data_IF_005707756429
#
_entry.id   IF_005707756429
#
_cell.length_a   1.000
_cell.length_b   1.000
_cell.length_c   1.000
_cell.angle_alpha   90.00
_cell.angle_beta   90.00
_cell.angle_gamma   90.00
#
_symmetry.space_group_name_H-M   'P 1'
#
loop_
_entity.id
_entity.type
_entity.pdbx_description
1 polymer ?
#
# COMPACT_ATOMS: atom_id res chain seq x y z
N UNK A 1 -19.41 -26.84 -11.88
CA UNK A 1 -19.83 -25.79 -10.65
C UNK A 1 -19.09 -24.56 -11.11
N UNK A 2 -19.93 -23.20 -11.11
CA UNK A 2 -19.07 -22.06 -11.47
C UNK A 2 -18.07 -22.18 -12.38
N UNK A 3 -18.07 -22.61 -14.14
CA UNK A 3 -17.27 -22.00 -15.11
C UNK A 3 -17.69 -20.87 -15.23
N UNK A 4 -17.20 -20.07 -14.28
CA UNK A 4 -17.47 -18.35 -14.31
C UNK A 4 -15.91 -18.24 -14.44
N UNK A 5 -15.34 -17.50 -15.74
CA UNK A 5 -13.98 -17.33 -16.48
C UNK A 5 -13.75 -16.28 -15.97
N UNK A 6 -13.16 -16.52 -14.59
CA UNK A 6 -12.53 -15.72 -13.30
C UNK A 6 -11.29 -14.95 -14.58
N UNK A 7 -12.00 -13.52 -14.62
CA UNK A 7 -12.01 -12.33 -15.46
C UNK A 7 -11.25 -11.22 -15.05
N UNK A 8 -10.53 -10.76 -15.95
CA UNK A 8 -9.55 -9.00 -15.29
C UNK A 8 -10.78 -8.64 -15.69
N UNK A 9 -11.86 -7.70 -15.17
CA UNK A 9 -12.29 -6.47 -15.56
C UNK A 9 -11.56 -5.44 -16.46
N UNK A 10 -12.03 -4.96 -17.14
CA UNK A 10 -11.14 -3.34 -18.14
C UNK A 10 -11.46 -2.43 -16.80
N UNK A 11 -10.43 -1.99 -16.26
CA UNK A 11 -10.04 -1.10 -15.57
C UNK A 11 -10.21 0.32 -16.35
N UNK A 12 -10.67 1.19 -15.60
CA UNK A 12 -11.25 2.46 -15.86
C UNK A 12 -9.48 3.44 -15.64
N UNK A 13 -8.82 3.24 -14.37
CA UNK A 13 -7.80 3.80 -14.04
C UNK A 13 -6.77 2.82 -13.59
N UNK A 14 -5.31 2.86 -14.03
CA UNK A 14 -4.41 2.12 -13.87
C UNK A 14 -3.92 2.23 -12.33
N UNK A 15 -2.97 1.42 -11.77
CA UNK A 15 -2.61 1.11 -10.20
C UNK A 15 -1.14 1.80 -10.52
N UNK A 16 -0.73 2.34 -9.36
CA UNK A 16 0.64 2.92 -9.19
C UNK A 16 1.33 1.71 -8.30
N UNK A 17 2.55 1.29 -8.51
CA UNK A 17 2.87 0.81 -7.29
C UNK A 17 4.64 0.87 -7.12
N UNK A 18 5.19 1.04 -6.23
CA UNK A 18 6.08 1.81 -5.68
C UNK A 18 6.91 1.23 -4.93
N UNK A 19 8.43 0.45 -5.39
CA UNK A 19 9.46 0.05 -4.76
C UNK A 19 10.57 0.41 -4.62
N UNK A 20 11.49 -0.04 -5.35
CA UNK A 20 12.72 0.50 -5.16
C UNK A 20 13.00 1.27 -6.47
N UNK A 21 11.52 0.73 -7.44
CA UNK A 21 11.51 1.58 -9.12
C UNK A 21 9.91 2.10 -9.09
N UNK A 22 9.14 3.06 -9.66
CA UNK A 22 7.88 3.16 -9.60
C UNK A 22 7.51 2.76 -11.37
N UNK A 23 6.36 1.77 -10.99
CA UNK A 23 5.50 0.94 -12.20
C UNK A 23 4.06 1.01 -12.07
N UNK A 24 3.43 1.02 -13.29
CA UNK A 24 2.08 1.53 -13.38
C UNK A 24 1.79 0.69 -13.97
N UNK A 25 0.35 -0.19 -13.65
CA UNK A 25 -0.18 -1.60 -13.82
C UNK A 25 -1.75 -1.27 -14.05
N UNK A 26 -1.96 -1.53 -15.28
CA UNK A 26 -3.33 -1.27 -15.84
C UNK A 26 -3.64 -3.02 -16.03
N UNK A 27 -5.43 -2.66 -16.56
CA UNK A 27 -6.35 -3.66 -16.89
C UNK A 27 -5.67 -4.66 -17.50
N UNK A 28 -5.24 -4.52 -18.55
CA UNK A 28 -4.50 -5.92 -19.71
C UNK A 28 -3.11 -6.28 -19.02
N UNK A 29 -2.61 -5.71 -17.83
CA UNK A 29 -1.34 -6.44 -17.34
C UNK A 29 -1.44 -6.92 -16.13
N UNK A 30 -3.38 -6.08 -15.60
CA UNK A 30 -3.44 -7.26 -14.85
C UNK A 30 -3.98 -8.80 -15.26
N UNK A 31 -5.18 -8.39 -16.46
CA UNK A 31 -4.73 -10.01 -17.02
C UNK A 31 -4.05 -10.62 -17.45
N UNK A 32 -2.98 -10.42 -17.42
CA UNK A 32 -1.53 -11.12 -17.94
C UNK A 32 -1.31 -11.89 -16.35
N UNK A 33 -1.65 -11.79 -15.12
CA UNK A 33 -1.17 -12.29 -13.83
C UNK A 33 -2.21 -13.56 -13.46
N UNK A 34 -1.50 -14.42 -12.69
CA UNK A 34 -2.47 -15.35 -12.24
C UNK A 34 -3.53 -15.01 -11.05
N UNK A 35 -4.98 -15.21 -11.30
CA UNK A 35 -5.62 -14.95 -10.58
C UNK A 35 -6.21 -16.40 -9.75
N UNK A 36 -6.00 -15.98 -8.64
CA UNK A 36 -6.44 -16.97 -7.43
C UNK A 36 -7.89 -16.36 -6.52
N UNK A 37 -8.35 -17.53 -6.05
CA UNK A 37 -9.98 -17.13 -5.30
C UNK A 37 -8.70 -17.19 -3.78
N UNK A 38 -9.47 -16.37 -2.73
CA UNK A 38 -9.41 -16.59 -1.11
C UNK A 38 -10.81 -16.01 -0.80
N UNK A 39 -10.91 -16.65 0.27
CA UNK A 39 -11.73 -16.50 1.54
C UNK A 39 -11.52 -15.43 2.71
N UNK A 40 -11.77 -14.36 2.53
CA UNK A 40 -11.63 -13.63 3.79
C UNK A 40 -12.91 -13.11 4.68
N UNK A 41 -12.38 -13.06 5.68
CA UNK A 41 -13.30 -12.59 7.13
C UNK A 41 -12.74 -10.97 6.60
N UNK A 42 -14.21 -9.98 6.72
CA UNK A 42 -14.09 -8.71 6.98
C UNK A 42 -14.83 -8.53 8.17
N UNK A 43 -14.42 -7.32 9.26
CA UNK A 43 -15.14 -6.92 10.11
C UNK A 43 -15.04 -5.24 10.01
N UNK A 44 -16.33 -5.13 9.87
CA UNK A 44 -16.77 -3.89 9.74
C UNK A 44 -16.64 -3.06 10.89
N UNK A 45 -16.79 -2.20 10.76
CA UNK A 45 -16.33 -0.76 12.19
C UNK A 45 -17.56 -0.70 13.37
N UNK A 46 -18.45 -1.28 12.38
CA UNK A 46 -19.61 -2.07 13.45
C UNK A 46 -19.57 -3.40 14.60
N UNK A 47 -18.40 -3.96 13.92
CA UNK A 47 -18.29 -5.22 14.71
C UNK A 47 -18.80 -6.21 14.07
N UNK A 48 -19.68 -6.32 13.16
CA UNK A 48 -19.75 -7.07 12.44
C UNK A 48 -19.27 -7.71 10.97
N UNK A 49 -19.46 -8.89 11.21
CA UNK A 49 -17.79 -10.05 10.64
C UNK A 49 -18.56 -10.76 9.34
N UNK A 50 -18.13 -10.67 8.06
CA UNK A 50 -18.81 -10.77 6.94
C UNK A 50 -17.39 -11.56 6.56
N UNK A 51 -17.39 -13.50 6.29
CA UNK A 51 -16.25 -13.93 5.28
C UNK A 51 -17.36 -14.02 4.03
N UNK A 52 -16.62 -13.98 2.68
CA UNK A 52 -16.32 -13.73 1.54
C UNK A 52 -15.76 -13.92 0.58
N UNK A 53 -16.14 -15.09 -0.26
CA UNK A 53 -14.92 -15.26 -1.64
C UNK A 53 -14.55 -14.43 -2.30
N UNK A 54 -13.15 -13.93 -2.38
CA UNK A 54 -12.76 -12.33 -3.23
C UNK A 54 -11.62 -13.26 -4.55
N UNK A 55 -11.86 -12.65 -5.43
CA UNK A 55 -10.59 -13.47 -6.44
C UNK A 55 -10.30 -11.88 -7.00
N UNK A 56 -8.90 -12.02 -7.35
CA UNK A 56 -8.02 -11.51 -7.97
C UNK A 56 -6.50 -11.26 -8.02
N UNK A 57 -5.85 -10.85 -8.10
CA UNK A 57 -4.34 -10.68 -8.83
C UNK A 57 -3.51 -10.99 -6.93
N UNK A 58 -2.84 -11.74 -6.69
CA UNK A 58 -2.63 -12.19 -5.33
C UNK A 58 -1.26 -10.68 -4.90
N UNK A 59 -1.24 -10.23 -3.94
CA UNK A 59 -0.10 -8.94 -3.90
C UNK A 59 1.08 -9.32 -4.12
N UNK A 60 1.95 -10.83 -3.58
CA UNK A 60 2.66 -11.17 -4.17
C UNK A 60 3.52 -10.79 -5.48
N UNK A 61 2.63 -11.34 -6.31
CA UNK A 61 2.87 -11.03 -7.89
C UNK A 61 3.29 -9.51 -8.41
N UNK A 62 2.19 -8.65 -7.26
CA UNK A 62 2.43 -7.01 -7.56
C UNK A 62 3.84 -6.66 -6.56
N UNK A 63 4.26 -6.46 -5.75
CA UNK A 63 5.71 -6.84 -4.97
C UNK A 63 6.35 -7.39 -6.09
N UNK A 64 6.32 -8.49 -6.53
CA UNK A 64 7.55 -9.01 -7.50
C UNK A 64 7.53 -7.70 -8.69
N UNK A 65 6.33 -7.77 -9.16
CA UNK A 65 6.63 -6.41 -10.72
C UNK A 65 7.42 -4.97 -10.16
N UNK A 66 6.99 -4.97 -9.15
CA UNK A 66 7.30 -3.76 -8.76
C UNK A 66 8.84 -3.64 -7.86
N UNK A 67 9.60 -4.46 -8.14
CA UNK A 67 10.97 -4.57 -7.17
C UNK A 67 11.17 -4.39 -5.66
N UNK A 68 10.01 -4.70 -5.14
CA UNK A 68 10.11 -4.50 -3.99
C UNK A 68 11.20 -5.21 -2.51
N UNK A 69 12.15 -3.70 -2.15
CA UNK A 69 12.84 -4.21 -1.24
C UNK A 69 12.51 -5.32 -0.03
N UNK A 70 13.60 -6.28 0.24
CA UNK A 70 13.56 -7.15 1.28
C UNK A 70 13.44 -6.59 2.82
N UNK A 71 13.88 -5.13 2.44
CA UNK A 71 13.80 -4.79 4.04
C UNK A 71 12.17 -4.70 4.20
N UNK A 72 11.03 -4.33 3.24
CA UNK A 72 9.72 -3.99 3.26
C UNK A 72 9.11 -4.55 4.75
N UNK A 73 8.90 -3.78 5.63
CA UNK A 73 8.16 -4.54 6.72
C UNK A 73 6.30 -3.76 6.63
N UNK A 74 6.03 -2.79 5.67
CA UNK A 74 4.53 -2.22 5.33
C UNK A 74 4.67 -2.10 3.61
N UNK A 75 3.07 -2.55 3.97
CA UNK A 75 2.28 -1.52 1.80
C UNK A 75 1.74 -0.48 2.88
N UNK A 76 1.81 0.96 1.91
CA UNK A 76 0.57 2.01 2.17
C UNK A 76 0.17 1.28 1.13
N UNK A 77 -1.24 0.93 1.56
CA UNK A 77 -2.38 0.92 0.52
C UNK A 77 -2.89 1.95 0.01
N UNK A 78 -3.07 2.88 -0.95
CA UNK A 78 -3.88 4.10 -1.18
C UNK A 78 -5.07 3.60 -2.12
N UNK A 79 -6.47 4.31 -1.47
CA UNK A 79 -7.57 4.04 -2.57
C UNK A 79 -7.46 5.69 -3.62
N UNK A 80 -8.21 5.77 -3.97
CA UNK A 80 -8.08 6.80 -5.77
C UNK A 80 -8.99 8.27 -5.17
N UNK A 81 -9.73 7.93 -3.94
CA UNK A 81 -10.49 9.02 -3.21
C UNK A 81 -8.99 9.67 -1.90
N UNK A 82 -7.65 9.00 -1.82
CA UNK A 82 -6.91 9.28 -1.30
C UNK A 82 -6.67 8.83 0.07
N UNK A 83 -7.77 8.29 0.08
CA UNK A 83 -7.59 7.38 1.73
C UNK A 83 -6.59 6.20 1.50
N UNK A 84 -5.88 6.09 3.01
CA UNK A 84 -4.52 5.31 3.20
C UNK A 84 -4.59 4.42 4.24
N UNK A 85 -3.88 3.02 3.91
CA UNK A 85 -4.47 2.37 4.98
C UNK A 85 -2.48 1.78 4.90
N UNK A 86 -1.83 1.45 6.14
CA UNK A 86 -0.56 1.36 6.50
C UNK A 86 -0.94 -0.49 7.31
N UNK A 87 -0.54 -1.52 5.93
CA UNK A 87 -0.78 -3.15 6.58
C UNK A 87 0.68 -3.61 6.47
N UNK A 88 0.69 -4.38 7.40
CA UNK A 88 1.96 -5.28 7.80
C UNK A 88 2.07 -6.05 6.71
N UNK A 89 3.61 -6.28 5.87
CA UNK A 89 3.96 -7.32 5.14
C UNK A 89 3.48 -8.19 5.39
N UNK A 90 3.65 -9.18 6.17
CA UNK A 90 3.14 -10.05 6.40
C UNK A 90 1.48 -10.75 6.43
N UNK A 91 0.89 -9.07 6.71
CA UNK A 91 -0.86 -9.66 6.48
C UNK A 91 -0.72 -9.39 4.88
N UNK A 92 -0.33 -8.69 4.58
CA UNK A 92 -0.44 -8.31 2.92
C UNK A 92 0.07 -9.24 1.93
N UNK A 93 0.95 -10.14 2.12
CA UNK A 93 0.95 -11.10 1.79
C UNK A 93 -0.01 -12.34 1.44
N UNK A 94 -0.54 -12.34 2.34
CA UNK A 94 -1.79 -13.18 2.55
C UNK A 94 -3.12 -12.48 1.87
N UNK A 95 -2.76 -11.35 1.25
CA UNK A 95 -3.76 -10.34 0.85
C UNK A 95 -3.65 -10.90 -1.07
N UNK A 96 -5.20 -9.86 -1.69
CA UNK A 96 -5.39 -9.90 -3.07
C UNK A 96 -5.49 -8.42 -3.13
N UNK A 97 -5.22 -8.15 -3.99
CA UNK A 97 -6.11 -7.35 -5.30
C UNK A 97 -7.03 -7.46 -6.04
N UNK A 98 -8.11 -7.33 -4.89
CA UNK A 98 -9.52 -8.13 -5.45
C UNK A 98 -10.09 -7.22 -6.71
N UNK A 99 -11.05 -8.14 -7.36
CA UNK A 99 -11.47 -7.74 -8.80
C UNK A 99 -12.76 -8.07 -8.50
N UNK A 100 -13.41 -8.68 -8.19
CA UNK A 100 -14.43 -9.14 -8.03
C UNK A 100 -14.65 -10.24 -6.40
N UNK A 101 -16.08 -10.48 -6.29
CA UNK A 101 -16.58 -11.46 -4.86
C UNK A 101 -17.53 -12.38 -5.69
N UNK A 102 -17.87 -13.65 -4.44
CA UNK A 102 -18.42 -14.27 -5.29
C UNK A 102 -18.74 -14.51 -6.44
N UNK A 103 -17.85 -15.05 -7.31
CA UNK A 103 -17.95 -15.36 -8.33
C UNK A 103 -18.35 -13.65 -9.14
N UNK A 104 -18.07 -12.41 -8.85
CA UNK A 104 -18.77 -11.67 -9.59
C UNK A 104 -17.58 -10.29 -9.37
N UNK A 105 -17.35 -9.68 -10.80
CA UNK A 105 -16.79 -8.16 -10.84
C UNK A 105 -16.87 -7.61 -9.88
N UNK A 106 -16.47 -6.69 -9.10
CA UNK A 106 -16.53 -5.46 -8.33
C UNK A 106 -17.10 -4.44 -9.33
N UNK A 107 -17.17 -4.03 -10.21
CA UNK A 107 -17.12 -2.90 -11.11
C UNK A 107 -19.04 -3.63 -11.47
N UNK A 108 -19.45 -4.56 -11.32
CA UNK A 108 -21.38 -4.99 -11.49
C UNK A 108 -22.01 -4.65 -10.71
N UNK A 109 -21.10 -4.19 -9.36
CA UNK A 109 -21.86 -4.64 -7.99
C UNK A 109 -21.49 -3.39 -7.04
N UNK A 110 -20.65 -2.39 -7.60
CA UNK A 110 -19.87 -1.32 -6.64
C UNK A 110 -19.34 -0.25 -7.62
N UNK A 111 -19.15 0.66 -7.48
CA UNK A 111 -18.45 2.11 -8.09
C UNK A 111 -16.85 2.15 -8.16
N UNK A 112 -16.47 0.82 -7.54
CA UNK A 112 -15.31 0.65 -7.51
C UNK A 112 -14.70 -0.55 -7.79
N UNK A 113 -13.59 -0.73 -8.78
CA UNK A 113 -12.77 -1.91 -9.64
C UNK A 113 -12.28 -2.79 -8.74
N UNK A 114 -11.56 -2.40 -7.56
CA UNK A 114 -10.16 -3.13 -6.75
C UNK A 114 -10.63 -2.84 -5.94
N UNK A 115 -10.21 -3.82 -4.87
CA UNK A 115 -10.28 -3.66 -3.44
C UNK A 115 -8.75 -4.75 -3.06
N UNK A 116 -8.10 -4.30 -2.13
CA UNK A 116 -7.16 -4.73 -1.48
C UNK A 116 -7.97 -5.42 -0.17
N UNK A 117 -8.02 -7.01 -0.19
CA UNK A 117 -8.17 -7.64 1.04
C UNK A 117 -7.47 -8.87 1.63
N UNK A 118 -6.97 -8.66 2.63
CA UNK A 118 -5.91 -9.66 3.36
C UNK A 118 -6.65 -10.78 4.71
N UNK A 119 -6.12 -11.88 4.44
CA UNK A 119 -6.37 -12.70 5.57
C UNK A 119 -5.88 -11.98 7.36
N UNK A 120 -6.73 -12.07 8.10
CA UNK A 120 -6.09 -11.02 9.38
C UNK A 120 -5.95 -9.84 9.20
N UNK A 121 -6.76 -9.02 7.89
CA UNK A 121 -6.66 -7.56 7.66
C UNK A 121 -7.98 -7.34 8.40
N UNK A 122 -8.14 -5.98 9.44
CA UNK A 122 -8.88 -5.16 9.98
C UNK A 122 -9.68 -4.30 8.59
N UNK A 123 -11.18 -4.56 8.85
CA UNK A 123 -11.94 -3.47 7.97
C UNK A 123 -10.98 -2.19 7.84
N UNK A 124 -10.94 -1.52 8.32
CA UNK A 124 -10.42 -0.20 7.64
C UNK A 124 -9.06 -0.43 6.73
N UNK A 125 -8.08 -1.34 7.10
CA UNK A 125 -7.19 -1.82 6.19
C UNK A 125 -7.57 -2.50 5.09
N UNK A 126 -8.54 -2.84 4.53
CA UNK A 126 -9.31 -3.63 3.02
C UNK A 126 -9.83 -2.15 2.36
N UNK A 127 -9.16 -1.91 1.73
CA UNK A 127 -9.35 -0.55 1.33
C UNK A 127 -9.47 -0.92 -0.42
N UNK A 128 -10.69 -0.05 -0.35
CA UNK A 128 -11.51 -0.02 -1.87
C UNK A 128 -10.85 1.02 -2.69
N UNK A 129 -11.04 0.87 -4.04
CA UNK A 129 -10.79 1.37 -4.95
C UNK A 129 -9.25 1.49 -5.14
N UNK A 130 -8.20 0.86 -4.87
CA UNK A 130 -6.61 0.82 -4.72
C UNK A 130 -6.26 1.46 -6.46
N UNK A 131 -5.61 2.22 -5.88
CA UNK A 131 -5.35 3.32 -6.97
C UNK A 131 -3.42 3.16 -6.90
N UNK A 132 -2.72 2.97 -5.73
CA UNK A 132 -1.71 2.89 -5.35
C UNK A 132 -1.30 2.04 -4.20
N UNK A 133 -0.18 1.71 -4.38
CA UNK A 133 0.28 0.74 -3.22
C UNK A 133 1.75 0.44 -3.34
N UNK A 134 2.43 1.14 -2.07
CA UNK A 134 3.69 1.90 -1.92
C UNK A 134 4.38 0.64 -0.62
N UNK A 135 5.87 0.64 -1.16
CA UNK A 135 6.81 -0.05 -0.21
C UNK A 135 7.06 0.61 1.02
N UNK A 136 6.97 0.49 1.77
CA UNK A 136 7.94 1.29 3.14
C UNK A 136 8.47 0.28 4.23
N UNK A 137 9.57 0.89 4.52
CA UNK A 137 10.70 0.31 5.96
C UNK A 137 10.58 1.56 7.20
N UNK A 138 9.67 0.84 8.04
CA UNK A 138 9.37 1.18 9.16
C UNK A 138 10.33 1.19 10.10
N UNK A 139 11.39 2.29 10.70
CA UNK A 139 11.99 1.30 12.15
C UNK A 139 11.16 1.02 13.36
N UNK A 140 11.82 0.21 14.52
CA UNK A 140 11.30 -0.34 15.27
C UNK A 140 10.69 0.92 16.32
N UNK A 141 8.99 0.80 16.71
CA UNK A 141 8.59 1.72 17.52
C UNK A 141 8.23 2.92 16.54
N UNK A 142 8.26 3.07 15.27
CA UNK A 142 7.15 4.00 14.64
C UNK A 142 5.82 3.18 14.75
N UNK A 143 4.68 4.29 14.53
CA UNK A 143 3.15 3.92 14.59
C UNK A 143 3.23 4.21 12.88
N UNK A 144 2.61 2.57 12.42
CA UNK A 144 2.30 2.53 11.05
C UNK A 144 0.82 3.85 10.90
N UNK A 145 -0.04 3.89 11.88
CA UNK A 145 -1.34 4.33 11.84
C UNK A 145 -0.69 6.06 11.30
N UNK A 146 0.15 6.31 11.48
CA UNK A 146 1.25 7.83 11.20
C UNK A 146 0.97 8.14 10.04
N UNK A 147 1.18 7.11 9.06
CA UNK A 147 1.46 6.96 7.51
C UNK A 147 -0.38 6.71 6.82
N UNK A 148 -1.13 6.63 7.57
CA UNK A 148 -2.48 6.88 7.11
C UNK A 148 -3.52 8.20 7.15
N UNK A 149 -2.81 8.58 7.82
CA UNK A 149 -3.03 10.24 8.08
C UNK A 149 -2.52 11.10 6.72
N UNK A 150 -3.48 11.53 5.75
CA UNK A 150 -2.61 12.18 4.54
C UNK A 150 -1.73 13.28 5.00
N UNK A 151 -0.43 12.93 4.98
CA UNK A 151 0.74 13.96 4.84
C UNK A 151 0.40 15.02 3.87
N UNK A 152 -0.02 16.26 4.01
CA UNK A 152 0.36 17.53 3.66
C UNK A 152 2.32 17.49 4.26
N UNK A 153 2.91 17.21 3.00
CA UNK A 153 4.32 17.23 3.08
C UNK A 153 4.49 17.31 4.35
N UNK A 154 5.56 16.29 5.12
CA UNK A 154 6.23 15.77 6.27
C UNK A 154 6.92 17.29 6.57
N UNK A 155 7.18 18.23 7.68
CA UNK A 155 8.58 19.46 7.34
C UNK A 155 9.48 18.40 7.98
N UNK A 156 10.67 18.96 6.79
CA UNK A 156 12.15 18.85 6.30
C UNK A 156 12.21 18.49 7.82
N UNK A 157 12.89 17.20 8.20
CA UNK A 157 14.02 16.96 9.65
C UNK A 157 15.15 17.91 9.33
N UNK A 158 14.84 19.16 9.55
CA UNK A 158 16.14 19.99 9.96
C UNK A 158 16.75 19.08 11.32
N UNK A 159 17.63 18.32 11.23
CA UNK A 159 18.14 18.25 12.08
C UNK A 159 19.34 18.96 12.70
N UNK A 160 19.09 19.57 13.63
CA UNK A 160 20.14 20.59 14.49
C UNK A 160 21.27 20.04 14.69
N UNK A 161 22.53 20.74 14.02
CA UNK A 161 24.04 20.34 14.70
C UNK A 161 24.04 21.60 16.06
N UNK A 162 23.46 20.68 16.88
CA UNK A 162 24.27 21.77 17.97
C UNK A 162 25.67 22.09 18.65
N UNK A 163 26.65 22.95 18.85
CA UNK A 163 27.72 23.31 19.05
C UNK A 163 28.49 23.20 19.00
N UNK A 164 29.40 24.26 18.63
CA UNK A 164 30.93 24.78 19.07
C UNK A 164 31.28 26.14 19.14
N UNK A 165 31.09 26.65 20.64
CA UNK A 165 32.18 28.32 20.58
C UNK A 165 33.49 27.94 20.06
N UNK A 166 33.87 28.16 19.13
CA UNK A 166 35.40 28.87 18.94
C UNK A 166 35.93 29.88 19.96
N UNK A 167 36.90 29.68 20.69
CA UNK A 167 37.83 30.37 21.50
C UNK A 167 38.93 30.79 21.21
N UNK A 168 38.92 32.07 20.18
CA UNK A 168 40.28 32.24 19.71
C UNK A 168 40.84 33.52 20.29
N UNK A 169 41.62 33.90 21.08
CA UNK A 169 42.63 35.42 21.21
C UNK A 169 43.77 34.27 22.09
N UNK A 170 45.09 35.25 21.28
CA UNK A 170 45.49 36.18 20.30
C UNK A 170 46.88 36.21 19.59
N UNK A 171 47.44 37.13 19.12
CA UNK A 171 48.54 37.47 18.80
C UNK A 171 49.04 37.21 17.18
N UNK A 172 49.73 38.16 16.87
CA UNK A 172 50.20 39.55 17.09
C UNK A 172 51.06 40.15 15.55
N UNK A 173 51.16 40.98 15.69
CA UNK A 173 52.46 41.62 14.30
C UNK A 173 52.80 42.47 13.39
N UNK A 174 52.85 43.74 12.95
CA UNK A 174 53.50 45.05 12.42
C UNK A 174 52.49 45.40 10.56
N UNK A 175 52.14 46.59 11.13
CA UNK A 175 52.07 47.46 10.24
C UNK A 175 52.59 49.05 10.31
N UNK A 176 53.39 49.03 10.14
CA UNK A 176 54.78 50.76 10.05
C UNK A 176 53.73 51.73 9.88
#
# INVERSE_FOLDING_TARGET
MADGDLRVPSLSSSIRLVGEETTTVDGDSLASLPLQERECEIVCATGDRYTETWYGVPVLELLERASVPPETTHLLVVSGDGYRACVAVETALEGLLALGKNGRPLADASDYETRFVAVGADGPRTVKDVGRIEAMTLEPGEDPEAYELGVESAPESESEPVSTPTAEAPSPDDAA
#
